data_IF_474286099459
#
_entry.id   IF_474286099459
#
_cell.length_a   1.000
_cell.length_b   1.000
_cell.length_c   1.000
_cell.angle_alpha   90.00
_cell.angle_beta   90.00
_cell.angle_gamma   90.00
#
_symmetry.space_group_name_H-M   'P 1'
#
loop_
_entity.id
_entity.type
_entity.pdbx_description
1 polymer ?
#
# COMPACT_ATOMS: atom_id res chain seq x y z
N UNK A 1 19.66 32.05 17.15
CA UNK A 1 19.03 31.80 15.95
C UNK A 1 19.83 30.73 15.20
N UNK A 2 18.95 29.42 15.39
CA UNK A 2 18.47 28.60 13.84
C UNK A 2 17.58 28.11 13.55
N UNK A 3 16.62 28.33 13.28
CA UNK A 3 15.22 27.80 12.84
C UNK A 3 15.31 27.79 11.05
N UNK A 4 16.08 28.11 10.04
CA UNK A 4 15.86 28.07 8.72
C UNK A 4 16.35 26.92 8.11
N UNK A 5 17.32 26.21 8.37
CA UNK A 5 18.17 25.26 7.91
C UNK A 5 17.62 23.71 8.11
N UNK A 6 16.20 23.58 8.93
CA UNK A 6 15.80 22.20 8.81
C UNK A 6 14.77 22.20 8.01
N UNK A 7 14.05 22.91 7.61
CA UNK A 7 13.13 23.57 6.66
C UNK A 7 13.17 22.85 5.09
N UNK A 8 14.72 23.29 4.86
CA UNK A 8 15.34 23.12 3.88
C UNK A 8 15.25 21.43 3.19
N UNK A 9 15.91 21.02 4.16
CA UNK A 9 16.03 19.26 4.35
C UNK A 9 14.82 18.92 4.22
N UNK A 10 13.70 19.16 5.01
CA UNK A 10 12.88 18.32 4.43
C UNK A 10 12.02 18.36 3.28
N UNK A 11 11.94 19.39 2.48
CA UNK A 11 11.63 19.81 1.07
C UNK A 11 12.17 19.31 0.21
N UNK A 12 13.96 19.09 0.27
CA UNK A 12 14.73 18.54 -1.02
C UNK A 12 14.29 16.92 -0.27
N UNK A 13 14.39 16.24 0.35
CA UNK A 13 14.44 15.20 0.80
C UNK A 13 12.80 14.30 0.02
N UNK A 14 11.61 15.27 0.45
CA UNK A 14 10.08 14.94 -0.15
C UNK A 14 10.49 14.89 -1.72
N UNK A 15 11.45 16.03 -2.15
CA UNK A 15 11.02 16.37 -3.81
C UNK A 15 12.08 15.06 -4.16
N UNK A 16 13.10 14.51 -3.60
CA UNK A 16 13.61 13.01 -4.29
C UNK A 16 13.24 11.79 -3.82
N UNK A 17 12.31 12.20 -3.19
CA UNK A 17 11.54 10.61 -2.85
C UNK A 17 10.50 10.59 -4.13
N UNK A 18 9.78 11.97 -4.49
CA UNK A 18 9.00 12.00 -5.65
C UNK A 18 9.90 11.59 -6.79
N UNK A 19 10.83 11.99 -7.15
CA UNK A 19 11.50 11.87 -8.56
C UNK A 19 12.07 10.17 -8.76
N UNK A 20 11.65 9.53 -7.53
CA UNK A 20 12.43 8.13 -7.96
C UNK A 20 10.54 7.25 -7.49
N UNK A 21 9.48 7.98 -7.57
CA UNK A 21 8.37 7.22 -7.03
C UNK A 21 8.20 6.16 -8.36
N UNK A 22 7.68 4.84 -8.29
CA UNK A 22 7.17 4.25 -9.13
C UNK A 22 5.52 3.67 -9.10
N UNK A 23 5.33 3.66 -7.49
CA UNK A 23 4.21 3.82 -7.03
C UNK A 23 3.12 4.48 -6.63
N UNK A 24 2.19 4.63 -7.63
CA UNK A 24 1.05 5.82 -7.31
C UNK A 24 -0.43 5.44 -6.79
N UNK A 25 -1.16 6.52 -6.32
CA UNK A 25 -2.55 5.98 -6.04
C UNK A 25 -3.10 7.42 -6.33
N UNK A 26 -4.34 7.01 -6.09
CA UNK A 26 -5.52 8.34 -6.24
C UNK A 26 -6.60 7.76 -5.98
N UNK A 27 -7.38 8.65 -4.53
CA UNK A 27 -8.71 8.43 -4.25
C UNK A 27 -10.03 9.52 -5.30
N UNK A 28 -10.47 8.58 -5.83
CA UNK A 28 -11.32 9.38 -6.83
C UNK A 28 -13.23 10.04 -6.26
N UNK A 29 -13.01 11.59 -6.20
CA UNK A 29 -13.99 11.82 -5.32
C UNK A 29 -15.19 12.16 -6.78
N UNK A 30 -16.06 12.89 -6.07
CA UNK A 30 -17.37 14.33 -6.82
C UNK A 30 -16.97 15.47 -6.57
N UNK A 31 -16.25 15.52 -5.57
CA UNK A 31 -15.74 16.75 -4.82
C UNK A 31 -14.41 17.20 -5.36
N UNK A 32 -13.54 16.43 -6.02
CA UNK A 32 -12.53 16.86 -6.85
C UNK A 32 -12.58 17.17 -8.09
N UNK A 33 -13.94 16.71 -8.64
CA UNK A 33 -13.89 17.66 -10.24
C UNK A 33 -14.12 19.35 -10.07
N UNK A 34 -13.61 19.64 -11.32
CA UNK A 34 -13.71 20.43 -11.23
C UNK A 34 -15.04 21.34 -12.53
N UNK A 35 -16.10 22.03 -12.34
CA UNK A 35 -16.68 22.16 -10.72
C UNK A 35 -16.87 20.65 -10.32
N UNK A 36 -17.01 21.07 -8.88
CA UNK A 36 -17.64 19.77 -8.21
C UNK A 36 -19.17 19.08 -8.60
N UNK A 37 -18.61 17.51 -8.87
CA UNK A 37 -20.04 17.18 -9.69
C UNK A 37 -21.29 17.26 -8.42
N UNK A 38 -20.84 16.87 -7.58
CA UNK A 38 -22.17 16.08 -6.11
C UNK A 38 -22.23 15.07 -6.28
N UNK A 39 -21.80 14.04 -6.96
CA UNK A 39 -21.87 12.78 -6.64
C UNK A 39 -20.82 12.33 -5.49
N UNK A 40 -21.97 11.39 -5.05
CA UNK A 40 -21.39 10.44 -3.69
C UNK A 40 -20.69 9.05 -4.07
N UNK A 41 -20.52 8.96 -5.32
CA UNK A 41 -19.55 7.44 -5.57
C UNK A 41 -18.20 8.00 -5.34
N UNK A 42 -17.92 6.72 -5.19
CA UNK A 42 -16.03 6.57 -4.99
C UNK A 42 -15.13 5.41 -6.09
N UNK A 43 -14.34 6.06 -6.06
CA UNK A 43 -13.14 5.22 -6.61
C UNK A 43 -11.83 5.04 -6.00
N UNK A 44 -10.92 4.29 -6.39
CA UNK A 44 -9.57 4.10 -6.03
C UNK A 44 -8.76 3.62 -7.14
N UNK A 45 -7.66 4.20 -7.49
CA UNK A 45 -6.46 3.90 -8.15
C UNK A 45 -5.20 3.68 -7.99
N UNK A 46 -4.61 2.36 -8.48
CA UNK A 46 -3.10 1.97 -7.87
C UNK A 46 -2.36 1.91 -9.59
N UNK A 47 -1.28 2.28 -9.64
CA UNK A 47 -0.28 2.29 -10.84
C UNK A 47 0.61 1.70 -10.09
N UNK A 48 1.51 1.10 -11.13
CA UNK A 48 3.00 0.73 -10.78
C UNK A 48 3.72 1.14 -12.23
N UNK A 49 4.61 1.74 -12.07
CA UNK A 49 5.70 2.15 -13.29
C UNK A 49 6.64 1.40 -13.46
N UNK A 50 6.77 0.55 -14.64
CA UNK A 50 7.83 -0.19 -15.18
C UNK A 50 9.06 0.41 -15.85
N UNK A 51 9.94 0.71 -15.01
CA UNK A 51 11.46 1.61 -15.35
C UNK A 51 11.76 1.30 -16.39
N UNK A 52 11.97 0.00 -16.91
CA UNK A 52 12.42 -0.22 -18.35
C UNK A 52 12.13 0.08 -19.33
N UNK A 53 10.82 0.06 -19.37
CA UNK A 53 9.85 0.13 -20.99
C UNK A 53 9.18 1.45 -20.13
N UNK A 54 8.77 1.99 -19.37
CA UNK A 54 8.75 3.30 -19.20
C UNK A 54 7.04 3.27 -19.37
N UNK A 55 6.36 2.10 -19.01
CA UNK A 55 4.76 2.15 -18.78
C UNK A 55 3.99 1.77 -17.38
N UNK A 56 3.12 1.94 -17.52
CA UNK A 56 2.09 1.92 -16.23
C UNK A 56 1.10 0.98 -16.52
N UNK A 57 1.21 0.43 -15.07
CA UNK A 57 -0.09 -0.96 -15.03
C UNK A 57 -0.55 -0.77 -14.02
N UNK A 58 -2.01 -0.08 -14.54
CA UNK A 58 -2.86 0.79 -13.48
C UNK A 58 -3.70 -0.22 -13.46
N UNK A 59 -5.09 0.08 -12.17
CA UNK A 59 -6.03 -0.71 -11.96
C UNK A 59 -7.30 0.37 -10.87
N UNK A 60 -8.14 0.90 -11.92
CA UNK A 60 -9.02 1.72 -11.23
C UNK A 60 -10.29 0.93 -10.40
N UNK A 61 -10.42 1.08 -9.51
CA UNK A 61 -12.07 0.38 -8.80
C UNK A 61 -13.02 1.63 -8.36
N UNK A 62 -14.40 1.40 -8.76
CA UNK A 62 -14.90 2.70 -8.40
C UNK A 62 -16.55 1.85 -7.69
N UNK A 63 -17.03 2.26 -7.28
CA UNK A 63 -18.29 1.89 -6.77
C UNK A 63 -19.14 2.42 -7.96
N UNK A 64 -20.54 2.20 -7.26
CA UNK A 64 -21.67 1.77 -8.30
C UNK A 64 -22.51 3.52 -8.66
N UNK A 65 -22.12 3.59 -9.65
CA UNK A 65 -22.65 5.10 -10.65
C UNK A 65 -23.83 4.44 -10.98
N UNK A 66 -25.05 5.98 -10.74
CA UNK A 66 -26.10 6.03 -10.98
C UNK A 66 -26.48 6.05 -12.31
N UNK A 67 -25.87 6.23 -13.38
CA UNK A 67 -25.74 6.02 -14.94
C UNK A 67 -24.69 5.35 -15.44
N UNK A 68 -24.83 4.19 -16.34
CA UNK A 68 -23.33 3.86 -16.73
C UNK A 68 -22.47 4.63 -17.55
N UNK A 69 -21.17 4.57 -16.97
CA UNK A 69 -20.13 4.81 -16.95
C UNK A 69 -20.29 4.67 -18.74
N UNK A 70 -19.66 6.18 -19.23
CA UNK A 70 -19.44 6.46 -20.55
C UNK A 70 -17.56 6.28 -20.92
N UNK A 71 -16.99 7.15 -20.26
CA UNK A 71 -15.26 7.60 -20.19
C UNK A 71 -14.53 7.27 -19.08
N UNK A 72 -13.42 6.85 -19.15
CA UNK A 72 -12.59 7.46 -18.15
C UNK A 72 -11.12 7.97 -18.53
N UNK A 73 -10.42 8.79 -18.06
CA UNK A 73 -9.27 9.13 -18.56
C UNK A 73 -8.03 9.54 -17.53
N UNK A 74 -6.68 9.44 -18.01
CA UNK A 74 -5.69 10.15 -17.57
C UNK A 74 -5.42 11.52 -17.78
N UNK A 75 -5.93 12.54 -17.44
CA UNK A 75 -4.98 14.29 -17.88
C UNK A 75 -4.18 14.72 -16.96
N UNK A 76 -3.56 15.49 -17.68
CA UNK A 76 -2.50 16.16 -17.00
C UNK A 76 -3.08 18.02 -16.67
N UNK A 77 -3.04 17.90 -15.32
CA UNK A 77 -3.27 19.12 -14.63
C UNK A 77 -2.92 19.25 -13.36
N UNK A 78 -2.40 20.39 -12.69
CA UNK A 78 -2.24 20.39 -11.13
C UNK A 78 -4.00 20.05 -10.72
N UNK A 79 -4.13 19.53 -9.24
CA UNK A 79 -5.14 19.88 -8.23
C UNK A 79 -6.15 21.27 -8.56
N UNK A 80 -7.17 20.72 -8.61
CA UNK A 80 -8.07 22.10 -9.32
C UNK A 80 -8.06 22.37 -10.35
N UNK A 81 -7.25 22.10 -11.46
CA UNK A 81 -7.61 22.49 -12.43
C UNK A 81 -7.75 21.49 -13.46
N UNK A 82 -8.60 21.92 -14.27
CA UNK A 82 -8.81 21.14 -15.94
C UNK A 82 -7.88 21.24 -16.66
N UNK A 83 -7.08 20.03 -17.22
CA UNK A 83 -6.00 19.63 -18.09
C UNK A 83 -6.64 18.85 -19.29
N UNK A 84 -6.31 18.33 -20.51
CA UNK A 84 -6.29 17.67 -21.78
C UNK A 84 -6.18 16.10 -21.14
N UNK A 85 -6.71 15.52 -22.02
CA UNK A 85 -6.37 13.98 -21.71
C UNK A 85 -5.13 13.36 -22.58
N UNK A 86 -4.45 12.80 -21.43
CA UNK A 86 -2.74 12.10 -21.83
C UNK A 86 -3.08 10.70 -22.45
N UNK A 87 -4.21 9.94 -21.87
CA UNK A 87 -4.32 8.33 -22.21
C UNK A 87 -6.07 8.45 -21.72
N UNK A 88 -6.48 7.78 -22.85
CA UNK A 88 -7.79 7.20 -22.66
C UNK A 88 -7.72 5.70 -21.77
N UNK A 89 -8.32 5.51 -20.67
CA UNK A 89 -8.35 4.12 -20.52
C UNK A 89 -9.59 3.18 -20.69
N UNK A 90 -9.03 2.33 -20.48
CA UNK A 90 -10.28 0.85 -21.01
C UNK A 90 -11.15 0.03 -19.77
N UNK A 91 -12.18 -0.41 -19.72
CA UNK A 91 -12.57 -1.25 -18.76
C UNK A 91 -14.40 -0.50 -18.57
N UNK A 92 -14.47 -0.51 -17.53
CA UNK A 92 -15.61 -0.64 -16.83
C UNK A 92 -16.74 -1.96 -16.51
N UNK A 93 -18.24 -1.38 -15.92
CA UNK A 93 -18.10 -0.50 -15.34
C UNK A 93 -17.96 -0.40 -14.20
N UNK A 94 -17.42 -1.23 -13.97
CA UNK A 94 -16.68 -1.03 -11.94
C UNK A 94 -15.54 -1.02 -11.99
N UNK A 95 -14.70 -1.84 -12.73
CA UNK A 95 -12.90 -1.48 -13.24
C UNK A 95 -12.34 -1.51 -14.49
N UNK A 96 -11.42 -0.58 -14.16
CA UNK A 96 -10.50 -0.09 -15.47
C UNK A 96 -8.95 -0.62 -15.10
N UNK A 97 -8.51 -1.60 -16.05
CA UNK A 97 -7.47 -1.98 -15.71
C UNK A 97 -6.42 -1.72 -17.34
N UNK A 98 -5.34 -2.14 -17.21
CA UNK A 98 -4.28 -2.03 -18.56
C UNK A 98 -2.99 -1.75 -18.28
N UNK A 99 -2.16 -1.74 -19.24
CA UNK A 99 -0.82 -1.24 -19.34
C UNK A 99 -0.64 -0.04 -20.20
N UNK A 100 -0.56 1.07 -19.99
CA UNK A 100 -0.50 2.50 -21.37
C UNK A 100 0.87 1.89 -22.24
N UNK A 101 1.06 3.60 -23.00
CA UNK A 101 2.00 2.92 -24.04
C UNK A 101 3.12 3.32 -22.92
N UNK A 102 3.78 3.85 -23.96
CA UNK A 102 5.18 4.28 -23.42
C UNK A 102 5.22 5.95 -22.95
N UNK A 103 5.69 6.42 -21.37
CA UNK A 103 5.58 7.49 -21.46
C UNK A 103 6.68 8.27 -21.87
N UNK A 104 6.57 9.52 -22.44
CA UNK A 104 7.88 10.39 -22.15
C UNK A 104 8.03 10.74 -21.03
N UNK A 105 9.51 10.97 -20.90
CA UNK A 105 10.52 11.72 -19.99
C UNK A 105 9.92 12.62 -19.15
N UNK A 106 9.30 13.65 -19.98
CA UNK A 106 8.01 14.72 -19.92
C UNK A 106 7.09 14.42 -18.98
N UNK A 107 6.40 13.20 -19.50
CA UNK A 107 5.05 12.72 -18.51
C UNK A 107 5.39 12.74 -17.69
N UNK A 108 6.35 11.36 -17.76
CA UNK A 108 7.22 10.38 -16.06
C UNK A 108 7.20 11.70 -15.31
N UNK A 109 7.83 12.71 -15.54
CA UNK A 109 8.32 14.24 -14.52
C UNK A 109 6.71 14.48 -14.14
N UNK A 110 6.09 14.74 -15.05
CA UNK A 110 4.80 15.03 -14.49
C UNK A 110 3.88 14.50 -13.27
N UNK A 111 3.68 13.28 -13.72
CA UNK A 111 2.80 12.19 -13.18
C UNK A 111 3.67 12.54 -11.75
N UNK A 112 4.88 12.43 -11.76
CA UNK A 112 5.81 12.28 -10.33
C UNK A 112 5.56 13.84 -9.89
N UNK A 113 5.44 14.68 -10.34
CA UNK A 113 5.47 15.69 -9.84
C UNK A 113 3.56 16.24 -9.32
N UNK A 114 2.87 15.37 -9.21
CA UNK A 114 1.55 14.93 -9.03
C UNK A 114 1.02 15.93 -9.72
N UNK A 115 0.99 16.10 -11.18
CA UNK A 115 0.49 17.03 -12.34
C UNK A 115 -0.37 16.41 -13.08
N UNK A 116 -1.01 14.86 -12.78
CA UNK A 116 -2.05 13.89 -13.31
C UNK A 116 -3.35 13.47 -12.43
N UNK A 117 -4.12 13.80 -13.06
CA UNK A 117 -5.15 13.14 -12.47
C UNK A 117 -6.17 12.21 -12.97
N UNK A 118 -6.94 11.02 -12.70
CA UNK A 118 -7.76 10.44 -13.56
C UNK A 118 -9.27 10.56 -13.03
N UNK A 119 -10.29 10.41 -14.12
CA UNK A 119 -11.74 10.48 -14.05
C UNK A 119 -12.35 9.52 -14.80
N UNK A 120 -13.78 9.63 -14.06
CA UNK A 120 -14.50 8.48 -15.00
C UNK A 120 -15.46 9.55 -14.93
N UNK A 121 -16.40 9.36 -16.36
CA UNK A 121 -17.12 9.83 -17.01
C UNK A 121 -18.50 9.12 -16.63
N UNK A 122 -19.52 10.06 -16.88
CA UNK A 122 -21.21 8.95 -17.04
C UNK A 122 -21.96 9.96 -17.98
N UNK A 123 -23.08 9.37 -18.48
CA UNK A 123 -24.04 10.22 -19.16
C UNK A 123 -24.64 11.39 -18.28
N UNK A 124 -25.07 11.35 -17.17
CA UNK A 124 -25.28 12.19 -16.57
C UNK A 124 -24.44 13.90 -15.95
N UNK A 125 -22.71 13.30 -16.05
CA UNK A 125 -21.73 13.84 -16.03
C UNK A 125 -20.66 13.90 -16.90
N UNK A 126 -21.11 14.21 -18.34
CA UNK A 126 -20.01 14.08 -19.43
C UNK A 126 -18.65 14.57 -19.14
N UNK A 127 -18.67 15.86 -18.60
CA UNK A 127 -17.76 16.70 -18.11
C UNK A 127 -16.63 15.96 -16.96
N UNK A 128 -17.32 14.93 -16.14
CA UNK A 128 -16.77 14.08 -15.41
C UNK A 128 -17.35 13.84 -13.78
N UNK A 129 -17.82 12.72 -13.59
CA UNK A 129 -18.45 12.35 -12.01
C UNK A 129 -17.66 11.97 -10.92
N UNK A 130 -16.17 11.33 -11.03
CA UNK A 130 -15.25 11.34 -9.91
C UNK A 130 -14.32 11.41 -10.83
N UNK A 131 -13.25 12.41 -9.97
CA UNK A 131 -11.67 12.85 -10.41
C UNK A 131 -11.01 12.38 -8.82
N UNK A 132 -9.98 11.91 -9.35
CA UNK A 132 -8.43 11.62 -8.17
C UNK A 132 -7.28 12.41 -8.59
N UNK A 133 -6.85 13.08 -8.08
CA UNK A 133 -5.39 13.43 -8.13
C UNK A 133 -4.49 12.51 -7.63
N UNK A 134 -3.59 12.09 -8.78
CA UNK A 134 -2.65 11.25 -8.77
C UNK A 134 -1.11 11.61 -7.77
N UNK A 135 -0.54 11.03 -6.90
CA UNK A 135 0.31 11.23 -6.07
C UNK A 135 1.40 9.79 -5.86
N UNK A 136 2.32 9.99 -5.60
CA UNK A 136 3.33 9.10 -5.08
C UNK A 136 2.37 8.18 -4.01
N UNK A 137 2.67 6.67 -3.86
CA UNK A 137 1.93 5.99 -3.34
C UNK A 137 3.19 5.52 -1.81
N UNK A 138 2.64 5.73 -0.94
CA UNK A 138 3.55 5.46 0.59
C UNK A 138 3.65 3.48 0.24
N UNK A 139 5.12 3.37 -0.01
CA UNK A 139 5.34 1.98 0.49
C UNK A 139 5.51 1.29 1.87
N UNK A 140 5.17 0.64 1.89
CA UNK A 140 4.81 0.09 3.84
C UNK A 140 6.87 -0.20 4.06
N UNK A 141 6.51 0.41 5.42
CA UNK A 141 8.11 0.52 6.01
C UNK A 141 7.96 -0.75 6.95
N UNK A 142 9.58 -1.36 7.60
CA UNK A 142 9.90 -2.16 8.77
C UNK A 142 10.03 -1.50 10.27
N UNK A 143 9.82 -2.24 11.29
CA UNK A 143 10.06 -1.45 12.53
C UNK A 143 10.63 -2.62 13.33
N UNK A 144 11.17 -2.56 14.37
CA UNK A 144 11.56 -3.36 15.52
C UNK A 144 12.06 -4.20 15.01
N UNK A 145 12.40 -5.39 15.53
CA UNK A 145 13.53 -6.09 15.50
C UNK A 145 12.64 -7.84 15.51
N UNK A 146 13.05 -8.61 14.94
CA UNK A 146 12.65 -10.51 14.71
C UNK A 146 13.35 -10.96 15.97
N UNK A 147 13.13 -11.86 16.46
CA UNK A 147 13.99 -12.80 17.67
C UNK A 147 14.92 -13.88 16.75
N UNK A 148 15.69 -14.46 17.62
CA UNK A 148 16.91 -15.22 16.84
C UNK A 148 16.10 -16.95 16.58
N UNK A 149 15.94 -17.66 16.24
CA UNK A 149 15.39 -18.81 16.11
C UNK A 149 17.02 -19.84 16.09
N UNK A 150 16.31 -21.02 15.82
CA UNK A 150 17.05 -22.29 14.89
C UNK A 150 17.76 -21.92 14.02
N UNK A 151 19.13 -22.08 13.86
CA UNK A 151 20.44 -22.13 12.84
C UNK A 151 21.16 -20.72 12.94
N UNK A 152 20.91 -19.96 14.00
CA UNK A 152 21.00 -18.46 14.50
C UNK A 152 20.20 -17.57 13.10
N UNK A 153 18.84 -17.61 12.74
CA UNK A 153 17.95 -16.99 11.57
C UNK A 153 17.24 -16.29 12.30
N UNK A 154 16.96 -15.27 11.92
CA UNK A 154 15.96 -14.18 12.65
C UNK A 154 15.27 -13.89 11.00
N UNK A 155 13.73 -14.16 11.55
CA UNK A 155 12.96 -13.73 10.65
C UNK A 155 12.79 -12.62 10.12
N UNK A 156 12.60 -12.11 8.96
CA UNK A 156 12.43 -10.54 8.19
C UNK A 156 11.15 -10.79 7.79
N UNK A 157 10.11 -9.61 7.93
CA UNK A 157 9.20 -9.42 7.21
C UNK A 157 9.50 -8.19 6.08
N UNK A 158 8.31 -8.23 4.96
CA UNK A 158 8.89 -7.42 4.09
C UNK A 158 7.27 -6.85 3.34
N UNK A 159 7.13 -5.70 3.18
CA UNK A 159 5.69 -5.46 2.42
C UNK A 159 6.64 -5.27 0.58
N UNK A 160 5.55 -6.18 -0.09
CA UNK A 160 5.91 -5.58 -1.54
C UNK A 160 4.17 -5.26 -2.32
N UNK A 161 4.71 -3.63 -2.98
CA UNK A 161 3.69 -2.85 -3.06
C UNK A 161 3.09 -2.26 -1.58
N UNK A 162 1.81 -2.11 -2.01
CA UNK A 162 0.90 -1.02 -1.03
C UNK A 162 -0.32 -1.53 -1.02
N UNK A 163 -0.99 -1.80 0.39
CA UNK A 163 -2.66 -1.78 0.76
C UNK A 163 -3.18 -0.80 0.11
N UNK A 164 -4.33 -1.33 -0.85
CA UNK A 164 -5.47 -0.52 -1.29
C UNK A 164 -6.13 -1.30 -2.16
N UNK A 165 -7.27 -0.77 -1.99
CA UNK A 165 -8.02 -1.32 -2.70
C UNK A 165 -8.23 -1.29 -4.16
N UNK A 166 -7.63 -0.92 -4.59
CA UNK A 166 -7.49 -1.07 -6.36
C UNK A 166 -6.18 -1.97 -6.39
N UNK A 167 -5.43 -2.57 -5.33
CA UNK A 167 -3.84 -2.94 -5.56
C UNK A 167 -4.04 -4.69 -5.41
N UNK A 168 -4.87 -5.36 -6.67
CA UNK A 168 -4.79 -6.78 -6.22
C UNK A 168 -2.94 -7.78 -5.64
N UNK A 169 -2.63 -7.36 -5.29
CA UNK A 169 -0.86 -7.79 -5.53
C UNK A 169 0.18 -7.28 -4.39
N UNK A 170 -0.75 -6.76 -3.57
CA UNK A 170 0.01 -6.53 -2.18
C UNK A 170 -0.16 -7.82 -1.57
N UNK A 171 1.28 -7.83 -1.07
CA UNK A 171 1.83 -8.87 -0.03
C UNK A 171 2.75 -8.86 1.19
N UNK A 172 2.20 -9.65 1.96
CA UNK A 172 3.45 -9.49 2.87
C UNK A 172 4.28 -10.32 3.04
N UNK A 173 5.82 -10.63 2.87
CA UNK A 173 6.31 -11.56 2.43
C UNK A 173 7.10 -11.83 4.12
N UNK A 174 7.61 -13.23 4.16
CA UNK A 174 9.30 -13.58 5.00
C UNK A 174 10.26 -14.11 4.60
N UNK A 175 11.35 -13.82 5.15
CA UNK A 175 12.50 -14.86 4.88
C UNK A 175 13.57 -14.64 6.07
N UNK A 176 14.26 -15.79 5.95
CA UNK A 176 15.41 -15.92 6.97
C UNK A 176 14.87 -16.50 7.81
N UNK A 177 13.36 -17.24 7.75
CA UNK A 177 12.83 -18.14 8.73
C UNK A 177 13.56 -19.45 8.79
N UNK A 178 12.77 -19.78 9.65
CA UNK A 178 13.22 -21.63 9.69
C UNK A 178 12.19 -22.35 8.12
N UNK A 179 13.15 -23.04 8.24
CA UNK A 179 12.90 -23.93 6.68
C UNK A 179 11.96 -24.97 6.70
N UNK A 180 10.80 -25.06 5.70
CA UNK A 180 10.00 -25.80 5.65
C UNK A 180 9.01 -26.00 6.98
N UNK A 181 8.58 -25.19 7.30
CA UNK A 181 7.75 -24.34 8.54
C UNK A 181 6.56 -24.30 8.81
N UNK A 182 5.98 -24.25 9.31
CA UNK A 182 4.54 -23.22 9.52
C UNK A 182 4.82 -21.41 9.47
N UNK A 183 4.08 -21.08 9.20
CA UNK A 183 4.27 -19.48 9.68
C UNK A 183 2.97 -18.80 9.41
N UNK A 184 2.49 -18.21 10.11
CA UNK A 184 1.33 -17.16 10.82
C UNK A 184 1.75 -15.58 10.63
N UNK A 185 0.98 -14.70 9.90
CA UNK A 185 0.72 -14.03 9.87
C UNK A 185 -0.06 -13.25 10.78
N UNK A 186 0.11 -12.13 11.91
CA UNK A 186 -0.36 -11.46 12.95
C UNK A 186 -1.07 -10.16 11.89
N UNK A 187 -2.05 -9.47 12.22
CA UNK A 187 -2.43 -8.48 11.66
C UNK A 187 -2.72 -7.67 12.44
N UNK A 188 -2.69 -6.28 12.72
CA UNK A 188 -3.26 -5.61 13.76
C UNK A 188 -3.59 -3.80 13.18
N UNK A 189 -4.26 -3.05 13.94
CA UNK A 189 -3.83 -1.68 14.08
C UNK A 189 -3.30 -0.27 14.63
N UNK A 190 -2.64 -1.14 15.76
CA UNK A 190 -1.74 -0.44 16.74
C UNK A 190 -0.65 -1.00 16.75
N UNK A 191 0.72 -0.22 16.94
CA UNK A 191 2.11 -1.08 17.47
C UNK A 191 2.50 -0.54 18.40
N UNK A 192 1.20 -0.29 19.56
CA UNK A 192 1.76 1.02 20.96
C UNK A 192 0.90 0.42 22.32
N UNK A 193 -0.27 -0.56 21.74
CA UNK A 193 -1.00 -1.38 22.72
C UNK A 193 -1.78 -2.16 22.17
N UNK A 194 -1.62 -3.49 22.66
CA UNK A 194 -2.16 -4.60 22.62
C UNK A 194 -3.68 -4.87 23.92
N UNK A 195 -4.76 -4.36 23.82
CA UNK A 195 -6.32 -4.20 25.03
C UNK A 195 -5.28 -3.60 25.68
N UNK A 196 -4.85 -4.12 27.39
CA UNK A 196 -4.33 -3.34 28.29
C UNK A 196 -2.71 -3.20 27.98
N UNK A 197 -2.00 -4.07 27.34
CA UNK A 197 -0.76 -4.15 27.16
C UNK A 197 0.17 -3.41 26.06
N UNK A 198 0.87 -2.66 26.94
CA UNK A 198 1.79 -1.74 26.16
C UNK A 198 2.66 -2.64 24.88
N UNK A 199 3.06 -2.04 23.41
CA UNK A 199 4.22 -2.86 23.05
C UNK A 199 4.82 -2.01 22.58
N UNK A 200 6.05 -2.09 22.48
CA UNK A 200 6.64 -3.94 21.96
C UNK A 200 6.31 -4.43 23.50
N UNK A 201 5.61 -5.74 23.50
CA UNK A 201 5.71 -6.62 24.71
C UNK A 201 6.61 -7.83 24.52
N UNK A 202 7.46 -7.80 25.85
CA UNK A 202 8.49 -8.91 25.95
C UNK A 202 7.54 -9.94 26.41
N UNK A 203 7.92 -11.16 25.41
CA UNK A 203 7.30 -12.50 25.22
C UNK A 203 8.15 -13.40 26.15
N UNK A 204 9.92 -12.88 26.73
CA UNK A 204 9.64 -14.19 27.41
C UNK A 204 8.87 -14.58 28.38
N UNK A 205 8.64 -13.66 29.25
CA UNK A 205 7.25 -14.04 30.53
C UNK A 205 6.37 -16.04 29.48
N UNK A 206 6.29 -15.95 28.61
CA UNK A 206 5.75 -17.26 28.14
C UNK A 206 6.85 -18.47 27.13
N UNK A 207 7.92 -17.92 27.95
CA UNK A 207 8.67 -18.81 26.86
C UNK A 207 9.57 -18.61 25.89
N UNK A 208 9.28 -17.64 25.53
CA UNK A 208 9.44 -17.26 24.19
C UNK A 208 10.98 -15.50 24.16
N UNK A 209 12.45 -16.28 25.11
CA UNK A 209 13.49 -14.50 25.57
C UNK A 209 13.21 -14.17 24.48
N UNK A 210 14.03 -13.14 24.61
CA UNK A 210 14.38 -11.68 22.77
C UNK A 210 13.19 -11.71 22.11
N UNK A 211 12.21 -12.37 22.10
CA UNK A 211 10.82 -12.08 21.37
C UNK A 211 10.01 -10.72 21.93
N UNK A 212 9.72 -10.04 20.88
CA UNK A 212 8.45 -9.00 21.44
C UNK A 212 7.28 -9.07 20.46
N UNK A 213 6.16 -8.79 20.84
CA UNK A 213 5.43 -8.60 20.33
C UNK A 213 5.47 -7.21 19.69
N UNK A 214 4.92 -7.08 18.67
CA UNK A 214 5.22 -5.71 17.79
C UNK A 214 4.09 -5.09 17.32
N UNK A 215 2.81 -5.49 17.15
CA UNK A 215 1.90 -5.01 17.13
C UNK A 215 0.51 -5.60 17.95
N UNK A 216 -0.62 -5.02 18.08
CA UNK A 216 -1.99 -6.09 18.23
C UNK A 216 -2.51 -7.00 17.65
N UNK A 217 -3.57 -7.85 17.72
CA UNK A 217 -4.18 -8.61 16.72
C UNK A 217 -5.65 -8.60 16.84
N UNK A 218 -6.00 -7.93 15.32
CA UNK A 218 -7.21 -7.91 14.66
C UNK A 218 -7.69 -9.18 14.38
N UNK A 219 -6.91 -9.94 13.88
CA UNK A 219 -6.97 -11.35 12.92
C UNK A 219 -5.60 -11.44 12.54
N UNK A 220 -5.79 -13.32 12.49
CA UNK A 220 -4.71 -14.08 11.64
C UNK A 220 -5.26 -13.41 10.21
N UNK A 221 -4.13 -12.87 9.51
CA UNK A 221 -3.93 -12.49 8.04
C UNK A 221 -3.79 -14.05 7.39
N UNK A 222 -3.72 -15.12 8.14
CA UNK A 222 -2.98 -16.02 7.19
C UNK A 222 -2.28 -17.09 7.71
N UNK A 223 -2.14 -18.14 7.26
CA UNK A 223 -0.93 -19.13 7.71
C UNK A 223 -0.01 -19.48 6.02
N UNK A 224 0.81 -20.30 6.02
CA UNK A 224 1.55 -20.60 4.82
C UNK A 224 2.58 -21.45 5.65
N UNK A 225 3.05 -22.11 4.40
CA UNK A 225 4.59 -23.12 4.73
C UNK A 225 5.70 -21.95 4.32
N UNK A 226 6.49 -22.15 4.81
CA UNK A 226 8.13 -21.29 4.23
C UNK A 226 8.86 -22.89 3.61
N UNK A 227 9.39 -21.94 2.67
CA UNK A 227 10.34 -22.86 1.52
C UNK A 227 11.58 -23.33 1.88
N UNK A 228 12.27 -24.03 1.52
CA UNK A 228 13.75 -24.54 1.67
C UNK A 228 14.37 -23.75 1.96
N UNK A 229 14.47 -22.28 1.62
CA UNK A 229 14.93 -21.13 2.11
C UNK A 229 14.52 -20.09 3.20
N UNK A 230 13.49 -20.83 3.65
CA UNK A 230 12.85 -20.09 5.08
C UNK A 230 11.90 -18.93 4.90
N UNK A 231 11.48 -18.89 3.17
CA UNK A 231 10.98 -17.54 2.45
C UNK A 231 9.19 -17.99 2.44
N UNK A 232 8.33 -16.62 2.61
CA UNK A 232 7.06 -17.20 2.12
C UNK A 232 6.65 -16.13 2.32
N UNK A 233 5.06 -15.83 1.14
CA UNK A 233 4.68 -14.43 0.80
C UNK A 233 3.07 -14.80 1.35
N UNK A 234 2.31 -14.14 1.28
CA UNK A 234 0.86 -13.84 1.91
C UNK A 234 0.46 -12.59 1.18
N UNK A 235 -0.60 -12.87 0.34
CA UNK A 235 -1.51 -11.88 -0.51
C UNK A 235 -2.62 -11.51 0.64
N UNK A 236 -2.24 -10.09 0.89
CA UNK A 236 -3.21 -9.36 1.72
C UNK A 236 -4.23 -8.54 0.84
N UNK A 237 -5.76 -9.21 0.66
CA UNK A 237 -6.64 -8.48 -0.70
C UNK A 237 -7.45 -7.20 0.51
N UNK A 238 -7.21 -5.89 0.43
CA UNK A 238 -8.00 -4.68 0.75
C UNK A 238 -9.51 -4.91 0.10
N UNK A 239 -10.30 -4.79 0.82
CA UNK A 239 -12.11 -4.65 0.19
C UNK A 239 -12.05 -3.44 -0.16
N UNK A 240 -12.60 -3.22 -1.26
CA UNK A 240 -13.19 -1.87 -1.70
C UNK A 240 -14.25 -1.25 -0.79
N UNK A 241 -13.45 -0.70 0.11
CA UNK A 241 -14.71 0.02 1.18
C UNK A 241 -13.20 1.42 1.59
N UNK A 242 -14.11 2.32 1.36
CA UNK A 242 -13.45 3.76 1.48
C UNK A 242 -13.29 3.92 2.75
N UNK A 243 -14.20 3.66 3.70
CA UNK A 243 -13.51 3.79 5.39
C UNK A 243 -12.32 3.05 5.33
N UNK A 244 -12.20 2.12 4.99
CA UNK A 244 -10.07 1.66 5.35
C UNK A 244 -9.07 2.70 4.67
N UNK A 245 -9.25 3.82 3.71
CA UNK A 245 -8.42 4.30 3.37
C UNK A 245 -8.11 5.46 4.40
N UNK A 246 -6.68 5.75 4.41
CA UNK A 246 -5.92 5.70 5.57
C UNK A 246 -5.62 5.28 6.73
N UNK A 247 -6.12 3.80 7.45
CA UNK A 247 -5.80 3.07 8.33
C UNK A 247 -4.54 2.97 8.26
N UNK A 248 -3.70 2.69 9.06
CA UNK A 248 -2.33 1.80 8.99
C UNK A 248 -2.46 0.32 9.47
N UNK A 249 -2.79 -0.46 8.47
CA UNK A 249 -2.28 -1.93 8.96
C UNK A 249 -0.55 -1.89 9.59
N UNK A 250 -0.71 -2.76 10.89
CA UNK A 250 0.69 -3.39 11.79
C UNK A 250 0.56 -4.84 11.49
N UNK A 251 1.85 -5.67 11.19
CA UNK A 251 1.95 -7.11 11.15
C UNK A 251 3.08 -7.78 11.43
N UNK A 252 3.08 -8.57 11.50
CA UNK A 252 4.25 -9.81 12.38
C UNK A 252 3.98 -11.01 12.06
N UNK A 253 4.91 -11.79 11.34
CA UNK A 253 5.22 -13.26 11.15
C UNK A 253 5.64 -13.74 12.66
N UNK A 254 4.90 -14.51 13.00
CA UNK A 254 5.32 -15.59 14.40
C UNK A 254 5.44 -17.31 12.94
N UNK A 255 6.72 -17.77 13.35
CA UNK A 255 7.30 -19.02 12.69
C UNK A 255 7.38 -20.26 13.83
N UNK A 256 6.68 -21.61 13.23
CA UNK A 256 7.18 -22.58 14.48
C UNK A 256 8.29 -22.95 13.69
N UNK A 257 9.52 -23.02 15.18
CA UNK A 257 10.41 -23.62 15.43
C UNK A 257 11.06 -24.32 16.55
N UNK A 258 10.51 -25.42 16.70
CA UNK A 258 10.40 -26.22 17.81
C UNK A 258 12.03 -26.35 19.02
N UNK A 259 12.94 -25.94 18.18
CA UNK A 259 14.12 -26.09 18.48
C UNK A 259 14.97 -24.77 19.50
N UNK A 260 14.15 -23.55 19.05
CA UNK A 260 14.31 -22.10 19.55
C UNK A 260 14.17 -21.72 20.83
N UNK A 261 13.28 -21.86 21.23
CA UNK A 261 12.44 -21.73 22.73
C UNK A 261 11.84 -22.72 22.97
N UNK A 262 11.25 -22.51 24.58
CA UNK A 262 10.32 -23.47 25.10
C UNK A 262 8.77 -23.94 24.53
N UNK A 263 8.48 -22.10 24.08
CA UNK A 263 7.56 -21.90 22.95
C UNK A 263 7.33 -23.01 22.14
N UNK A 264 8.29 -23.08 21.18
CA UNK A 264 8.73 -23.34 19.79
C UNK A 264 8.62 -22.43 19.12
N UNK A 265 8.26 -20.83 19.05
CA UNK A 265 7.68 -20.40 18.43
C UNK A 265 8.91 -19.08 17.91
N UNK A 266 9.19 -18.57 16.25
CA UNK A 266 10.29 -17.51 16.50
C UNK A 266 9.06 -16.37 16.04
N UNK A 267 9.49 -15.25 15.63
CA UNK A 267 8.72 -13.85 15.27
C UNK A 267 10.05 -13.02 14.46
N UNK A 268 9.05 -12.49 13.40
CA UNK A 268 9.61 -11.47 12.81
C UNK A 268 9.76 -10.28 13.68
N UNK A 269 10.46 -8.96 12.85
CA UNK A 269 10.31 -7.80 12.93
C UNK A 269 8.54 -7.19 12.34
N UNK A 270 8.18 -6.22 12.49
CA UNK A 270 6.86 -5.67 12.18
C UNK A 270 7.24 -5.12 10.59
N UNK A 271 5.33 -4.99 10.71
CA UNK A 271 5.52 -3.85 8.55
C UNK A 271 4.54 -2.96 9.48
N UNK A 272 4.66 -1.93 8.76
CA UNK A 272 3.63 -0.60 8.80
C UNK A 272 3.23 -0.24 7.82
N UNK A 273 2.51 -0.05 6.98
CA UNK A 273 1.57 -0.24 5.53
C UNK A 273 0.27 0.38 5.87
N UNK A 274 0.23 1.42 5.37
CA UNK A 274 -1.30 2.61 5.32
C UNK A 274 -1.81 2.39 4.16
N UNK A 275 -3.13 2.09 4.35
CA UNK A 275 -4.15 1.70 3.14
C UNK A 275 -4.51 3.35 2.16
N UNK A 276 -3.95 3.12 1.00
CA UNK A 276 -4.36 4.43 0.63
C UNK A 276 -5.51 4.23 -1.06
#
# INVERSE_FOLDING_TARGET
MPRSLLTFATILLAGALAAQATHFTATLTGAQEVPPSGSTTLGQMSMILDTGNSTLAYRVVVGKFATAPTAAHFHRAAAGVNGPVVIAITGGPSIYSGITRALTAAELADLRAGLWYVNVHTSQFPGGEIRGQISAATLPVTYGAGCMGSNAKIPAISGRDFPSPSNAVFQVGLTNAKESSIAVLLMGVSKTQYGALVLPFDLSIIGMPTCKALCDDIGIGGSTATDANGAAFMPVLIPFQPALVGITLYSQWYVVDPVANLLGLTNSNGLEAKIQ
#
